data_IF_512428894881
#
_entry.id   IF_512428894881
#
_cell.length_a   1.000
_cell.length_b   1.000
_cell.length_c   1.000
_cell.angle_alpha   90.00
_cell.angle_beta   90.00
_cell.angle_gamma   90.00
#
_symmetry.space_group_name_H-M   'P 1'
#
loop_
_entity.id
_entity.type
_entity.pdbx_description
1 polymer ?
#
# COMPACT_ATOMS: atom_id res chain seq x y z
N UNK A 1 9.86 7.72 -3.08
CA UNK A 1 8.77 8.08 -3.74
C UNK A 1 8.66 9.35 -2.09
N UNK A 2 7.80 10.20 -1.76
CA UNK A 2 8.03 11.69 -1.60
C UNK A 2 6.42 12.34 -1.44
N UNK A 3 6.56 12.52 0.53
CA UNK A 3 5.25 13.08 0.53
C UNK A 3 5.51 15.05 0.62
N UNK A 4 5.12 15.59 0.38
CA UNK A 4 5.09 16.98 0.13
C UNK A 4 3.58 18.29 0.05
N UNK A 5 3.80 18.87 0.55
CA UNK A 5 2.64 20.10 0.67
C UNK A 5 2.52 20.25 -0.87
N UNK A 6 1.28 21.36 -0.73
CA UNK A 6 1.06 21.69 -2.25
C UNK A 6 2.21 22.92 -2.55
N UNK A 7 2.49 23.64 -2.16
CA UNK A 7 3.78 24.43 -2.40
C UNK A 7 4.92 23.44 -3.23
N UNK A 8 5.52 22.84 -2.00
CA UNK A 8 6.79 21.91 -3.10
C UNK A 8 6.59 20.95 -4.06
N UNK A 9 4.98 20.72 -3.82
CA UNK A 9 4.50 20.12 -5.07
C UNK A 9 4.63 21.10 -6.21
N UNK A 10 4.31 21.94 -6.36
CA UNK A 10 4.00 23.24 -7.97
C UNK A 10 5.56 23.58 -8.44
N UNK A 11 6.56 23.41 -7.15
CA UNK A 11 7.97 24.02 -7.65
C UNK A 11 8.42 22.62 -8.28
N UNK A 12 8.28 20.93 -7.58
CA UNK A 12 8.52 20.07 -8.46
C UNK A 12 8.04 20.04 -9.72
N UNK A 13 6.64 19.93 -9.81
CA UNK A 13 5.71 19.58 -11.17
C UNK A 13 6.32 21.07 -12.44
N UNK A 14 6.74 22.30 -11.61
CA UNK A 14 7.20 23.18 -12.70
C UNK A 14 8.96 22.08 -13.54
N UNK A 15 9.58 21.95 -12.59
CA UNK A 15 11.09 21.67 -12.93
C UNK A 15 11.26 20.71 -13.62
N UNK A 16 9.99 19.74 -13.19
CA UNK A 16 10.14 18.16 -13.61
C UNK A 16 9.32 18.52 -15.44
N UNK A 17 8.78 19.65 -15.47
CA UNK A 17 8.22 19.90 -17.11
C UNK A 17 9.05 20.94 -17.56
N UNK A 18 9.80 21.39 -16.76
CA UNK A 18 11.56 22.65 -17.80
C UNK A 18 12.04 21.35 -17.58
N UNK A 19 12.39 20.33 -17.67
CA UNK A 19 13.21 18.88 -18.21
C UNK A 19 12.22 18.15 -18.95
N UNK A 20 10.96 18.23 -19.51
CA UNK A 20 10.61 17.97 -20.21
C UNK A 20 9.81 15.98 -19.78
N UNK A 21 9.86 16.47 -18.50
CA UNK A 21 9.43 15.10 -17.99
C UNK A 21 7.81 15.59 -17.29
N UNK A 22 7.11 14.66 -17.60
CA UNK A 22 5.56 14.54 -17.66
C UNK A 22 5.42 14.05 -16.44
N UNK A 23 4.97 14.68 -15.27
CA UNK A 23 4.34 13.93 -13.94
C UNK A 23 2.73 13.47 -14.21
N UNK A 24 2.85 12.32 -14.35
CA UNK A 24 0.93 12.09 -14.41
C UNK A 24 0.61 11.58 -12.90
N UNK A 25 -0.84 12.16 -12.78
CA UNK A 25 -1.45 12.19 -11.99
C UNK A 25 -2.17 11.04 -12.04
N UNK A 26 -1.80 10.38 -10.61
CA UNK A 26 -2.91 9.05 -11.17
C UNK A 26 -4.80 9.14 -11.31
N UNK A 27 -4.96 7.98 -11.90
CA UNK A 27 -6.43 7.78 -12.52
C UNK A 27 -6.53 6.78 -12.15
N UNK A 28 -8.40 6.56 -12.03
CA UNK A 28 -8.92 4.94 -11.41
C UNK A 28 -8.34 4.63 -10.34
N UNK A 29 -7.24 4.62 -9.95
CA UNK A 29 -6.17 3.76 -8.72
C UNK A 29 -5.63 4.67 -8.23
N UNK A 30 -4.94 4.32 -6.85
CA UNK A 30 -3.78 5.44 -5.94
C UNK A 30 -2.97 4.46 -6.16
N UNK A 31 -2.35 3.30 -6.71
CA UNK A 31 -1.40 2.59 -6.92
C UNK A 31 -0.94 2.95 -8.52
N UNK A 32 -1.31 3.06 -9.20
CA UNK A 32 -1.37 3.74 -11.03
C UNK A 32 0.29 3.90 -10.82
N UNK A 33 0.47 5.13 -10.06
CA UNK A 33 2.04 5.97 -10.03
C UNK A 33 3.23 4.61 -9.77
N UNK A 34 3.07 3.64 -9.30
CA UNK A 34 3.86 2.38 -9.19
C UNK A 34 4.41 2.01 -10.28
N UNK A 35 3.41 2.30 -11.31
CA UNK A 35 3.91 1.36 -12.81
C UNK A 35 5.27 2.01 -12.98
N UNK A 36 6.17 1.09 -13.65
CA UNK A 36 7.08 0.77 -14.44
C UNK A 36 7.60 1.78 -15.83
N UNK A 37 6.44 2.24 -16.06
CA UNK A 37 5.73 3.50 -17.49
C UNK A 37 5.79 4.14 -16.72
N UNK A 38 5.60 5.14 -15.53
CA UNK A 38 5.32 5.67 -15.62
C UNK A 38 6.70 6.72 -14.46
N UNK A 39 7.47 7.52 -15.31
CA UNK A 39 8.69 7.72 -14.72
C UNK A 39 8.64 8.89 -13.82
N UNK A 40 7.26 9.65 -13.78
CA UNK A 40 6.71 10.38 -12.64
C UNK A 40 5.83 10.60 -12.60
N UNK A 41 4.94 10.03 -10.76
CA UNK A 41 3.23 10.14 -10.86
C UNK A 41 3.15 10.64 -9.64
N UNK A 42 1.56 11.44 -9.59
CA UNK A 42 1.68 11.87 -8.22
C UNK A 42 0.27 11.31 -7.78
N UNK A 43 0.08 11.46 -6.35
CA UNK A 43 -1.54 11.07 -5.59
C UNK A 43 -1.80 12.23 -5.17
N UNK A 44 -2.74 13.30 -5.58
CA UNK A 44 -3.20 14.98 -5.19
C UNK A 44 -4.15 13.97 -3.62
N UNK A 45 -4.56 15.08 -2.76
CA UNK A 45 -5.22 14.58 -1.30
C UNK A 45 -6.31 14.15 -1.83
N UNK A 46 -6.89 14.94 -2.43
CA UNK A 46 -8.48 14.74 -3.12
C UNK A 46 -8.89 13.33 -3.66
N UNK A 47 -7.60 12.47 -4.54
CA UNK A 47 -7.83 11.27 -4.92
C UNK A 47 -8.08 10.02 -4.16
N UNK A 48 -7.76 10.17 -2.75
CA UNK A 48 -7.62 9.12 -1.42
C UNK A 48 -9.44 8.44 -1.47
N UNK A 49 -10.33 9.34 -1.81
CA UNK A 49 -11.95 9.49 -1.46
C UNK A 49 -12.13 9.12 -3.49
N UNK A 50 -11.67 9.69 -4.00
CA UNK A 50 -12.27 9.52 -5.25
C UNK A 50 -12.46 8.48 -6.06
N UNK A 51 -11.84 7.02 -5.67
CA UNK A 51 -11.66 5.82 -6.26
C UNK A 51 -12.54 5.13 -5.91
N UNK A 52 -13.53 4.24 -6.02
CA UNK A 52 -14.46 3.54 -5.68
C UNK A 52 -14.09 2.22 -5.23
N UNK A 53 -12.99 1.82 -6.08
CA UNK A 53 -12.21 -0.13 -6.17
C UNK A 53 -11.71 -0.43 -4.43
N UNK A 54 -10.99 1.22 -3.91
CA UNK A 54 -10.32 1.03 -2.57
C UNK A 54 -10.97 1.80 -1.72
N UNK A 55 -11.56 2.34 -2.00
CA UNK A 55 -12.47 3.71 -0.62
C UNK A 55 -12.45 3.22 0.35
N UNK A 56 -12.64 1.94 0.54
CA UNK A 56 -12.88 1.76 2.68
C UNK A 56 -11.17 1.81 2.64
N UNK A 57 -10.54 0.96 2.42
CA UNK A 57 -9.39 0.42 2.72
C UNK A 57 -8.58 2.05 2.83
N UNK A 58 -8.84 3.01 1.87
CA UNK A 58 -8.10 4.21 1.34
C UNK A 58 -8.25 4.60 2.70
N UNK A 59 -9.35 4.83 3.83
CA UNK A 59 -9.37 5.64 4.73
C UNK A 59 -8.39 5.64 5.75
N UNK A 60 -7.53 4.72 6.07
CA UNK A 60 -6.16 4.95 6.70
C UNK A 60 -5.61 6.08 6.12
N UNK A 61 -5.55 6.85 4.87
CA UNK A 61 -4.68 7.98 4.77
C UNK A 61 -5.37 9.24 5.54
N UNK A 62 -6.49 9.38 5.59
CA UNK A 62 -7.58 10.13 6.56
C UNK A 62 -6.86 10.35 7.95
N UNK A 63 -6.00 9.07 8.35
CA UNK A 63 -5.88 9.05 9.96
C UNK A 63 -4.32 9.23 9.57
N UNK A 64 -3.58 9.06 9.18
CA UNK A 64 -2.36 9.52 8.58
C UNK A 64 -1.63 10.25 9.24
N UNK A 65 -0.22 10.44 9.65
CA UNK A 65 0.82 12.28 9.26
C UNK A 65 1.26 12.44 7.67
N UNK A 66 0.33 12.04 6.73
CA UNK A 66 0.86 12.33 5.23
C UNK A 66 -0.69 12.90 5.03
N UNK A 67 -2.19 13.04 5.32
CA UNK A 67 -3.22 13.54 5.23
C UNK A 67 -2.74 15.37 5.10
N UNK A 68 -3.16 15.57 3.73
CA UNK A 68 -3.73 16.39 3.11
C UNK A 68 -2.33 16.68 2.35
N UNK A 69 -1.04 15.88 2.41
CA UNK A 69 0.21 16.18 1.47
C UNK A 69 -0.25 15.21 0.22
N UNK A 70 0.87 15.71 -0.78
CA UNK A 70 0.75 15.18 -2.22
C UNK A 70 1.65 13.96 -2.11
N UNK A 71 1.49 13.18 -2.79
CA UNK A 71 2.55 11.71 -2.72
C UNK A 71 2.89 11.83 -4.52
N UNK A 72 4.33 12.21 -4.30
CA UNK A 72 5.05 11.99 -5.62
C UNK A 72 5.54 10.68 -5.58
N UNK A 73 5.59 9.63 -6.74
CA UNK A 73 6.37 8.61 -6.70
C UNK A 73 6.88 8.52 -8.38
N UNK A 74 8.44 8.28 -8.19
CA UNK A 74 9.61 8.95 -9.12
C UNK A 74 10.31 7.48 -9.21
N UNK A 75 10.58 7.28 -10.79
CA UNK A 75 11.96 6.38 -11.15
C UNK A 75 13.27 7.13 -10.83
N UNK A 76 13.05 8.21 -10.27
CA UNK A 76 14.59 9.59 -10.84
C UNK A 76 14.66 9.93 -9.14
N UNK A 77 15.99 9.78 -8.93
CA UNK A 77 16.38 10.55 -8.14
C UNK A 77 16.18 11.97 -8.02
N UNK A 78 15.11 13.04 -7.31
CA UNK A 78 15.29 14.00 -6.95
C UNK A 78 16.16 14.85 -6.32
N UNK A 79 17.08 14.22 -5.59
CA UNK A 79 18.29 14.67 -4.65
C UNK A 79 18.91 16.04 -5.04
N UNK A 80 19.07 16.28 -6.81
CA UNK A 80 19.68 17.57 -7.55
C UNK A 80 18.51 18.64 -7.10
N UNK A 81 17.41 17.94 -6.64
CA UNK A 81 16.05 19.54 -6.74
C UNK A 81 15.75 19.49 -4.73
N UNK A 82 17.02 19.56 -4.08
CA UNK A 82 16.78 19.32 -3.03
C UNK A 82 16.19 18.03 -2.31
N UNK A 83 15.59 17.35 -2.69
CA UNK A 83 14.40 16.53 -2.23
C UNK A 83 15.20 15.00 -1.92
N UNK A 84 14.92 14.77 -0.52
CA UNK A 84 15.31 13.32 0.19
C UNK A 84 13.97 12.43 -0.02
N UNK A 85 14.27 11.17 -0.79
CA UNK A 85 13.03 10.40 -0.75
C UNK A 85 13.33 9.83 0.26
N UNK A 86 11.84 10.23 1.01
CA UNK A 86 11.72 9.08 2.35
C UNK A 86 11.93 7.99 2.31
N UNK A 87 11.13 7.29 0.76
CA UNK A 87 11.35 5.82 0.63
C UNK A 87 11.41 4.95 -0.80
N UNK A 88 11.91 4.22 -0.61
CA UNK A 88 12.38 3.36 -2.02
C UNK A 88 12.26 1.94 -1.99
N UNK A 89 11.32 1.68 -2.85
CA UNK A 89 10.86 0.01 -3.28
C UNK A 89 11.81 -0.05 -3.90
N UNK A 90 12.14 -1.79 -3.71
CA UNK A 90 13.04 -2.53 -4.77
C UNK A 90 12.52 -3.96 -4.90
N UNK A 91 13.38 -4.41 -5.90
CA UNK A 91 12.64 -6.07 -6.15
C UNK A 91 13.39 -6.66 -4.92
N UNK A 92 12.89 -7.83 -4.60
CA UNK A 92 13.26 -8.26 -3.27
C UNK A 92 13.17 -10.41 -4.09
N UNK A 93 14.30 -10.92 -3.69
CA UNK A 93 14.64 -12.42 -3.67
C UNK A 93 13.87 -13.12 -2.39
N UNK A 94 12.94 -12.57 -1.73
CA UNK A 94 12.65 -13.02 -0.28
C UNK A 94 11.30 -13.95 -1.14
N UNK A 95 11.25 -14.99 -0.44
CA UNK A 95 9.60 -15.72 -0.70
C UNK A 95 9.52 -16.06 0.93
N UNK A 96 8.64 -16.19 1.16
CA UNK A 96 7.40 -16.97 2.18
C UNK A 96 7.35 -18.06 2.14
N UNK A 97 8.05 -19.08 2.62
CA UNK A 97 7.66 -20.69 3.16
C UNK A 97 6.26 -21.15 3.59
N UNK A 98 5.65 -20.29 4.35
CA UNK A 98 4.66 -20.38 5.31
C UNK A 98 3.59 -19.36 5.62
N UNK A 99 2.51 -19.49 5.91
CA UNK A 99 1.42 -17.91 5.38
C UNK A 99 0.90 -18.35 7.23
N UNK A 100 0.58 -17.72 7.69
CA UNK A 100 -0.10 -17.83 9.57
C UNK A 100 -1.99 -18.29 8.79
N UNK A 101 -1.77 -19.20 9.20
CA UNK A 101 -3.08 -19.80 9.42
C UNK A 101 -4.71 -18.86 10.20
N UNK A 102 -6.15 -19.74 9.96
CA UNK A 102 -7.01 -18.65 10.59
C UNK A 102 -6.79 -17.84 11.85
N UNK A 103 -6.21 -19.49 12.99
CA UNK A 103 -6.09 -19.02 14.33
C UNK A 103 -5.16 -18.11 14.74
N UNK A 104 -3.68 -18.06 13.94
CA UNK A 104 -2.48 -17.24 14.15
C UNK A 104 -2.89 -15.71 13.04
N UNK A 105 -3.78 -15.70 12.66
CA UNK A 105 -4.32 -14.57 12.45
C UNK A 105 -5.30 -13.69 13.12
N UNK A 106 -6.33 -14.79 13.92
CA UNK A 106 -6.88 -13.62 14.87
C UNK A 106 -6.27 -12.82 16.03
N UNK A 107 -5.20 -14.03 16.41
CA UNK A 107 -4.49 -13.14 17.27
C UNK A 107 -3.83 -11.77 16.96
N UNK A 108 -3.81 -11.22 15.55
CA UNK A 108 -3.05 -9.98 15.32
C UNK A 108 -4.48 -9.20 15.10
N UNK A 109 -5.35 -9.66 15.08
CA UNK A 109 -6.85 -8.67 14.91
C UNK A 109 -7.48 -7.97 16.62
N UNK A 110 -7.10 -8.98 17.68
CA UNK A 110 -7.46 -9.37 18.75
C UNK A 110 -6.09 -7.81 20.11
N UNK A 111 -5.06 -7.39 19.32
CA UNK A 111 -4.33 -6.48 19.12
C UNK A 111 -4.72 -5.15 19.90
N UNK A 112 -4.35 -4.91 20.56
CA UNK A 112 -4.71 -3.20 20.64
C UNK A 112 -4.69 -2.34 19.97
N UNK A 113 -2.97 -2.35 19.79
CA UNK A 113 -2.36 -1.88 18.21
C UNK A 113 -3.24 -1.71 17.12
N UNK A 114 -3.44 -2.48 16.65
CA UNK A 114 -4.42 -2.63 15.43
C UNK A 114 -6.17 -2.01 15.99
N UNK A 115 -6.09 -2.53 16.84
CA UNK A 115 -7.75 -1.81 17.30
C UNK A 115 -8.22 -0.06 17.30
N UNK A 116 -6.66 0.27 17.80
CA UNK A 116 -7.02 1.64 17.93
C UNK A 116 -6.29 2.48 16.56
N UNK A 117 -5.42 2.15 16.18
CA UNK A 117 -4.69 2.17 14.53
C UNK A 117 -6.41 2.22 13.54
N UNK A 118 -7.27 1.06 14.17
CA UNK A 118 -7.71 1.36 12.60
C UNK A 118 -8.86 2.64 12.32
N UNK A 119 -8.87 2.82 10.93
CA UNK A 119 -10.25 3.86 10.45
C UNK A 119 -11.68 3.24 11.15
N UNK A 120 -12.32 3.73 11.84
CA UNK A 120 -13.95 3.41 12.21
C UNK A 120 -14.38 3.09 10.65
N UNK A 121 -14.12 3.56 9.49
CA UNK A 121 -15.01 3.10 8.63
C UNK A 121 -14.66 2.06 7.54
N UNK A 122 -13.04 1.70 8.38
CA UNK A 122 -12.41 0.24 7.78
C UNK A 122 -13.61 -0.74 8.03
N UNK A 123 -14.17 -1.04 9.03
CA UNK A 123 -15.08 -2.19 9.34
C UNK A 123 -16.58 -2.14 9.05
N UNK A 124 -16.43 -0.98 8.19
CA UNK A 124 -18.06 -1.07 7.77
C UNK A 124 -18.37 -1.52 5.96
N UNK A 125 -18.42 -2.41 6.12
CA UNK A 125 -18.28 -2.99 4.92
C UNK A 125 -19.92 -3.23 4.50
N UNK A 126 -20.65 -2.20 3.38
CA UNK A 126 -21.78 -2.22 2.72
C UNK A 126 -22.47 -3.61 2.44
N UNK A 127 -23.33 -3.92 2.59
CA UNK A 127 -23.52 -5.68 2.11
C UNK A 127 -23.98 -5.46 0.46
N UNK A 128 -23.94 -4.58 -0.01
CA UNK A 128 -23.30 -4.45 -1.99
C UNK A 128 -22.15 -4.46 -1.93
N UNK A 129 -21.31 -3.66 -1.03
CA UNK A 129 -19.94 -3.79 -0.90
C UNK A 129 -19.20 -5.37 -1.19
N UNK A 130 -19.77 -6.20 0.16
CA UNK A 130 -19.71 -7.14 0.24
C UNK A 130 -19.96 -8.68 -1.08
N UNK A 131 -20.95 -8.41 -1.54
CA UNK A 131 -21.47 -8.79 -2.62
C UNK A 131 -20.89 -8.73 -3.93
N UNK A 132 -20.19 -7.25 -4.09
CA UNK A 132 -19.53 -7.07 -5.27
C UNK A 132 -17.92 -7.94 -5.20
N UNK A 133 -17.62 -7.65 -4.06
CA UNK A 133 -15.85 -8.27 -3.48
C UNK A 133 -16.33 -9.88 -3.84
N UNK A 134 -17.16 -10.29 -2.77
CA UNK A 134 -17.80 -12.13 -3.49
C UNK A 134 -17.19 -12.70 -4.93
N UNK A 135 -17.88 -11.49 -6.03
CA UNK A 135 -18.33 -11.81 -7.40
C UNK A 135 -16.55 -10.97 -8.32
N UNK A 136 -15.88 -10.09 -7.52
CA UNK A 136 -14.33 -10.32 -7.75
C UNK A 136 -13.48 -11.15 -7.07
N UNK A 137 -13.88 -12.01 -6.66
CA UNK A 137 -12.95 -13.33 -6.30
C UNK A 137 -13.14 -13.89 -7.06
N UNK A 138 -14.12 -14.52 -7.47
CA UNK A 138 -14.54 -15.37 -8.49
C UNK A 138 -13.73 -14.99 -9.84
N UNK A 139 -14.05 -13.86 -10.06
CA UNK A 139 -13.29 -13.45 -11.50
C UNK A 139 -11.75 -13.66 -11.27
N UNK A 140 -11.18 -13.78 -9.76
CA UNK A 140 -9.74 -13.55 -9.85
C UNK A 140 -9.23 -14.94 -9.51
N UNK A 141 -10.41 -15.96 -9.62
CA UNK A 141 -10.10 -17.49 -9.31
C UNK A 141 -9.82 -17.74 -8.11
N UNK A 142 -10.22 -17.36 -7.10
CA UNK A 142 -10.54 -17.55 -5.71
C UNK A 142 -11.75 -17.91 -5.78
N UNK A 143 -12.02 -19.48 -4.93
CA UNK A 143 -12.76 -20.56 -5.34
C UNK A 143 -12.49 -20.82 -3.80
N UNK A 144 -14.06 -21.03 -3.09
CA UNK A 144 -14.52 -21.46 -2.13
C UNK A 144 -13.82 -20.89 -0.50
N UNK A 145 -14.02 -19.81 -0.82
CA UNK A 145 -13.34 -18.62 -0.13
C UNK A 145 -14.03 -17.21 0.42
N UNK A 146 -15.27 -17.57 1.13
CA UNK A 146 -15.76 -16.34 1.36
C UNK A 146 -15.16 -14.95 1.70
N UNK A 147 -15.04 -13.61 1.35
CA UNK A 147 -14.77 -12.27 1.10
C UNK A 147 -14.93 -12.08 2.75
N UNK A 148 -15.90 -13.03 3.73
CA UNK A 148 -15.39 -12.40 5.34
C UNK A 148 -13.89 -13.04 5.54
N UNK A 149 -13.84 -14.62 5.07
CA UNK A 149 -12.62 -15.09 5.25
C UNK A 149 -11.45 -14.33 4.45
N UNK A 150 -11.32 -14.03 3.64
CA UNK A 150 -10.67 -13.01 2.53
C UNK A 150 -10.33 -11.77 4.09
N UNK A 151 -11.12 -10.74 4.35
CA UNK A 151 -10.91 -9.91 5.12
C UNK A 151 -10.39 -10.05 6.44
N UNK A 152 -10.62 -11.07 7.29
CA UNK A 152 -9.51 -11.47 8.37
C UNK A 152 -8.38 -11.01 7.54
N UNK A 153 -7.51 -12.12 6.80
CA UNK A 153 -6.44 -12.32 6.20
C UNK A 153 -5.88 -10.45 5.91
N UNK A 154 -6.63 -9.59 5.03
CA UNK A 154 -6.52 -8.62 5.03
C UNK A 154 -6.75 -7.47 6.41
N UNK A 155 -7.07 -7.70 7.02
CA UNK A 155 -6.48 -7.21 8.56
C UNK A 155 -5.82 -7.22 9.34
N UNK A 156 -5.30 -9.02 9.00
CA UNK A 156 -4.12 -9.25 9.81
C UNK A 156 -2.95 -8.99 8.92
N UNK A 157 -2.91 -8.88 7.73
CA UNK A 157 -1.49 -8.11 6.55
C UNK A 157 -1.24 -6.94 7.73
N UNK A 158 -2.19 -6.13 7.65
CA UNK A 158 -2.46 -4.49 8.57
C UNK A 158 -1.98 -4.55 9.50
N UNK A 159 -2.11 -5.28 10.54
CA UNK A 159 -2.35 -5.39 11.40
C UNK A 159 -0.79 -6.19 11.88
N UNK A 160 -0.14 -6.89 11.41
CA UNK A 160 1.31 -7.16 11.08
C UNK A 160 2.53 -6.40 10.62
N UNK A 161 1.87 -5.22 10.07
CA UNK A 161 2.57 -4.13 9.65
C UNK A 161 2.68 -3.12 11.04
N UNK A 162 1.60 -2.85 11.52
CA UNK A 162 1.28 -2.20 12.69
C UNK A 162 2.37 -2.59 13.96
N UNK A 163 2.02 -3.68 14.44
CA UNK A 163 3.27 -4.47 15.24
C UNK A 163 3.22 -5.77 14.72
N UNK A 164 4.34 -6.11 14.46
CA UNK A 164 4.71 -7.13 13.97
C UNK A 164 4.76 -8.39 14.51
N UNK A 165 4.27 -9.45 13.96
CA UNK A 165 4.49 -11.12 14.77
C UNK A 165 5.29 -11.83 13.63
N UNK A 166 4.87 -11.70 12.29
CA UNK A 166 5.41 -12.56 11.65
C UNK A 166 6.69 -11.30 11.00
N UNK A 167 7.73 -11.40 11.03
CA UNK A 167 8.68 -10.93 10.86
C UNK A 167 10.10 -11.51 10.03
N UNK A 168 11.15 -11.50 9.35
CA UNK A 168 12.69 -11.89 9.63
C UNK A 168 13.39 -10.95 10.48
N UNK A 169 13.95 -11.78 10.96
CA UNK A 169 15.24 -11.02 11.76
C UNK A 169 16.18 -10.69 10.70
N UNK A 170 16.81 -9.54 10.85
CA UNK A 170 18.09 -9.07 9.85
C UNK A 170 18.75 -7.24 10.67
N UNK A 171 19.11 -7.93 12.10
CA UNK A 171 19.63 -6.76 12.72
C UNK A 171 18.36 -6.05 13.51
N UNK A 172 16.90 -5.89 12.74
CA UNK A 172 15.81 -5.45 13.02
C UNK A 172 14.75 -6.02 12.46
N UNK A 173 13.57 -6.35 13.28
CA UNK A 173 12.44 -6.91 12.35
C UNK A 173 11.80 -5.92 11.21
N UNK A 174 12.01 -7.15 9.95
CA UNK A 174 11.11 -6.56 8.53
C UNK A 174 9.77 -7.24 9.08
N UNK A 175 9.13 -6.40 8.82
CA UNK A 175 7.86 -7.37 8.72
C UNK A 175 7.44 -7.92 7.26
N UNK A 176 6.27 -8.54 6.95
CA UNK A 176 6.48 -8.83 5.68
C UNK A 176 4.73 -9.23 5.37
N UNK A 177 4.45 -9.18 4.03
CA UNK A 177 3.04 -9.35 3.66
C UNK A 177 2.31 -10.61 3.78
N UNK A 178 1.30 -10.96 4.49
CA UNK A 178 0.70 -12.54 5.19
C UNK A 178 -0.24 -13.05 4.16
N UNK A 179 0.41 -12.91 2.81
CA UNK A 179 -0.46 -13.67 1.72
C UNK A 179 -0.11 -13.45 0.31
N UNK A 180 -0.68 -14.09 -0.93
CA UNK A 180 -0.21 -14.08 -1.78
C UNK A 180 -1.06 -13.09 -2.63
N UNK A 181 -0.68 -12.98 -4.01
CA UNK A 181 -1.64 -10.95 -3.87
C UNK A 181 -3.19 -11.28 -4.10
N UNK A 182 -3.84 -12.28 -4.43
CA UNK A 182 -4.90 -12.04 -4.33
C UNK A 182 -5.51 -12.33 -2.77
N UNK A 183 -4.81 -12.23 -1.58
CA UNK A 183 -4.67 -12.04 -0.40
C UNK A 183 -4.87 -10.76 0.31
N UNK A 184 -3.86 -10.29 -0.54
CA UNK A 184 -3.77 -8.91 -0.17
C UNK A 184 -4.81 -7.80 -0.78
N UNK A 185 -5.27 -6.75 0.30
CA UNK A 185 -5.53 -5.72 -0.63
C UNK A 185 -4.78 -4.51 0.08
N UNK A 186 -5.06 -3.56 -0.88
CA UNK A 186 -4.50 -2.10 -0.85
C UNK A 186 -3.38 -1.81 -0.33
N UNK A 187 -2.72 -2.76 -0.87
CA UNK A 187 -1.13 -3.11 -0.46
C UNK A 187 -0.17 -1.56 -0.82
N UNK A 188 -1.09 -0.32 -0.99
CA UNK A 188 -0.74 1.12 -1.59
C UNK A 188 -0.50 1.24 -0.27
N UNK A 189 -1.08 0.99 0.71
CA UNK A 189 -1.01 1.72 2.66
C UNK A 189 0.22 1.33 2.93
N UNK A 190 0.90 0.06 2.68
CA UNK A 190 2.31 -0.62 3.20
C UNK A 190 2.88 -0.04 2.00
N UNK A 191 3.17 0.10 1.02
CA UNK A 191 3.79 0.72 0.15
C UNK A 191 4.06 2.53 0.23
N UNK A 192 3.42 3.06 0.77
CA UNK A 192 3.38 4.09 0.41
C UNK A 192 3.49 4.53 1.74
N UNK A 193 4.11 4.01 3.02
CA UNK A 193 4.07 3.87 3.99
C UNK A 193 3.25 4.56 5.04
N UNK A 194 1.80 4.60 4.84
CA UNK A 194 0.34 4.47 5.59
C UNK A 194 0.41 4.34 6.93
N UNK A 195 0.69 2.99 6.38
CA UNK A 195 0.88 1.71 7.46
C UNK A 195 2.41 1.61 7.26
N UNK A 196 3.07 1.23 9.20
CA UNK A 196 4.11 0.71 9.01
C UNK A 196 5.61 1.73 9.11
N UNK A 197 4.73 2.93 8.93
CA UNK A 197 6.05 3.97 8.59
C UNK A 197 7.27 3.82 9.84
N UNK A 198 7.11 3.10 11.20
CA UNK A 198 7.78 3.05 12.08
C UNK A 198 8.53 1.78 12.06
N UNK A 199 8.41 1.00 10.47
CA UNK A 199 9.68 -0.21 10.11
C UNK A 199 10.52 0.22 8.97
N UNK A 200 12.13 0.64 9.55
CA UNK A 200 12.92 0.67 8.43
C UNK A 200 13.08 -0.33 7.07
N UNK A 201 12.83 -1.09 7.03
CA UNK A 201 12.07 -2.15 6.31
C UNK A 201 11.42 -2.81 6.27
N UNK A 202 10.45 -2.88 5.32
CA UNK A 202 9.13 -3.76 4.85
C UNK A 202 9.54 -4.68 3.63
N UNK A 203 8.65 -5.53 3.43
CA UNK A 203 8.49 -6.82 2.37
C UNK A 203 7.32 -6.76 2.23
N UNK A 204 6.70 -6.25 1.15
CA UNK A 204 5.45 -5.87 0.42
C UNK A 204 5.01 -6.69 -0.81
N UNK A 205 3.84 -7.33 -0.68
CA UNK A 205 3.46 -8.32 -2.02
C UNK A 205 2.43 -7.16 -2.46
N UNK A 206 2.13 -7.44 -3.88
CA UNK A 206 0.83 -6.28 -4.61
C UNK A 206 -0.33 -7.22 -4.15
N UNK A 207 -1.05 -6.21 -4.11
CA UNK A 207 -2.64 -6.65 -3.97
C UNK A 207 -3.12 -6.84 -5.94
N UNK A 208 -4.30 -7.74 -6.02
CA UNK A 208 -5.16 -6.94 -7.61
C UNK A 208 -4.76 -6.27 -8.30
N UNK A 209 -5.44 -4.88 -7.47
CA UNK A 209 -4.94 -3.49 -7.66
C UNK A 209 -3.69 -2.87 -8.92
N UNK A 210 -2.97 -3.43 -7.19
CA UNK A 210 -1.52 -2.60 -7.79
C UNK A 210 -1.08 -3.81 -9.08
N UNK A 211 -1.08 -5.54 -9.29
CA UNK A 211 -0.92 -5.59 -10.34
C UNK A 211 -1.71 -5.31 -11.75
N UNK A 212 -2.72 -5.20 -11.83
CA UNK A 212 -3.76 -4.50 -12.80
C UNK A 212 -3.17 -2.70 -13.43
N UNK A 213 -3.11 -2.57 -12.13
CA UNK A 213 -3.43 -0.49 -12.56
C UNK A 213 -1.68 -0.19 -12.90
N UNK A 214 -0.98 -1.17 -12.12
CA UNK A 214 0.34 -0.75 -11.92
C UNK A 214 1.60 -1.52 -12.29
N UNK A 215 1.02 -2.60 -12.63
CA UNK A 215 1.33 -3.95 -13.70
C UNK A 215 2.65 -4.39 -12.63
N UNK A 216 2.38 -4.63 -11.40
CA UNK A 216 3.44 -5.34 -10.37
C UNK A 216 3.45 -7.04 -10.26
N UNK A 217 4.63 -6.97 -10.19
CA UNK A 217 4.79 -9.12 -10.52
C UNK A 217 3.89 -9.62 -9.81
N UNK A 218 3.03 -10.64 -9.90
CA UNK A 218 1.90 -11.08 -8.93
C UNK A 218 2.64 -12.27 -7.96
N UNK A 219 2.41 -12.48 -6.71
CA UNK A 219 3.22 -12.79 -5.63
C UNK A 219 4.70 -12.78 -5.54
N UNK A 220 5.15 -11.56 -6.09
CA UNK A 220 6.15 -11.23 -5.41
C UNK A 220 6.38 -10.26 -4.28
N UNK A 221 7.51 -10.35 -3.69
CA UNK A 221 7.47 -9.79 -2.67
C UNK A 221 8.61 -8.81 -3.14
N UNK A 222 8.34 -7.12 -2.22
CA UNK A 222 9.01 -5.73 -2.57
C UNK A 222 9.76 -5.26 -1.41
N UNK A 223 10.72 -4.94 -1.61
CA UNK A 223 11.19 -4.16 -0.55
C UNK A 223 11.14 -2.64 -0.31
N UNK A 224 10.53 -2.31 0.66
CA UNK A 224 10.16 -0.99 0.73
C UNK A 224 11.17 -0.40 2.17
N UNK A 225 11.84 0.11 1.44
CA UNK A 225 12.71 1.02 2.63
C UNK A 225 12.87 2.04 3.05
N UNK A 226 13.15 2.72 4.11
CA UNK A 226 12.99 4.26 4.32
C UNK A 226 14.10 4.69 4.19
N UNK A 227 14.45 5.91 4.25
CA UNK A 227 15.86 6.79 4.32
C UNK A 227 16.13 6.90 5.13
N UNK A 228 17.25 7.09 5.94
CA UNK A 228 17.86 7.46 6.96
C UNK A 228 17.57 9.11 7.45
#
# INVERSE_FOLDING_TARGET
MYWMNAEVFEQVRSTATDDGITIQKAKKAICLPLSKKIQMGYVPPDSWDAYTLCKRQLSWYHTSPFKGQTLVVSSLNLSSRGLTAETQIRDSKFRCRKFPGKKEQAVLLDRESYRVSKPDVWDRIDPKEKEQNDRWLKVMGIHGQSYDELFITHCANHANFIEPRYFIENGQPVPYSLGKTVHICSACLEFFNIIGSEWKKKLVVPCPGAVLFAGMAPNRYYEVVQSD
#
